data_IF_244444872690
#
_entry.id   IF_244444872690
#
_cell.length_a   1.000
_cell.length_b   1.000
_cell.length_c   1.000
_cell.angle_alpha   90.00
_cell.angle_beta   90.00
_cell.angle_gamma   90.00
#
_symmetry.space_group_name_H-M   'P 1'
#
loop_
_entity.id
_entity.type
_entity.pdbx_description
1 polymer ?
#
# COMPACT_ATOMS: atom_id res chain seq x y z
N UNK A 1 7.43 -27.28 0.21
CA UNK A 1 7.72 -26.19 0.90
C UNK A 1 6.37 -24.52 -0.13
N UNK A 2 6.23 -24.57 1.03
CA UNK A 2 5.02 -23.08 0.79
C UNK A 2 6.02 -21.91 -0.18
N UNK A 3 5.55 -21.17 -1.14
CA UNK A 3 6.15 -20.23 -1.79
C UNK A 3 5.12 -19.46 -1.85
N UNK A 4 5.58 -18.36 -1.89
CA UNK A 4 4.71 -16.55 -2.21
C UNK A 4 4.92 -16.23 -2.88
N UNK A 5 4.09 -15.51 -3.73
CA UNK A 5 4.14 -14.79 -4.75
C UNK A 5 3.12 -13.49 -4.74
N UNK A 6 4.06 -12.27 -5.53
CA UNK A 6 3.43 -10.83 -5.31
C UNK A 6 2.73 -10.86 -6.85
N UNK A 7 1.32 -10.59 -6.59
CA UNK A 7 0.76 -10.28 -8.06
C UNK A 7 0.70 -9.52 -8.32
N UNK A 8 0.74 -8.83 -9.04
CA UNK A 8 -0.12 -7.27 -9.29
C UNK A 8 -0.57 -7.06 -10.73
N UNK A 9 -1.95 -6.60 -10.78
CA UNK A 9 -3.04 -6.73 -11.98
C UNK A 9 -3.55 -5.14 -11.79
N UNK A 10 -3.38 -4.21 -12.91
CA UNK A 10 -3.83 -3.25 -13.68
C UNK A 10 -4.93 -3.12 -14.76
N UNK A 11 -6.06 -3.24 -14.55
CA UNK A 11 -7.02 -2.28 -16.32
C UNK A 11 -8.51 -2.15 -15.75
N UNK A 12 -8.69 -2.09 -16.94
CA UNK A 12 -10.29 -1.00 -16.72
C UNK A 12 -10.98 -2.09 -16.01
N UNK A 13 -12.07 -0.57 -15.18
CA UNK A 13 -12.70 -0.98 -13.68
C UNK A 13 -13.97 -1.67 -14.50
N UNK A 14 -13.95 -3.01 -14.22
CA UNK A 14 -15.28 -3.58 -14.91
C UNK A 14 -16.07 -4.63 -13.50
N UNK A 15 -16.79 -4.70 -13.74
CA UNK A 15 -17.69 -5.63 -13.12
C UNK A 15 -16.99 -7.02 -13.39
N UNK A 16 -17.10 -8.10 -11.79
CA UNK A 16 -16.25 -9.29 -11.78
C UNK A 16 -14.44 -9.61 -12.79
N UNK A 17 -14.36 -8.45 -12.54
CA UNK A 17 -12.54 -8.60 -12.69
C UNK A 17 -11.90 -9.04 -11.45
N UNK A 18 -12.48 -8.71 -10.31
CA UNK A 18 -11.71 -9.24 -8.52
C UNK A 18 -11.63 -10.73 -9.16
N UNK A 19 -13.76 -11.06 -9.03
CA UNK A 19 -13.88 -12.80 -9.03
C UNK A 19 -13.21 -13.43 -10.09
N UNK A 20 -13.40 -13.01 -11.31
CA UNK A 20 -12.37 -13.50 -12.59
C UNK A 20 -10.78 -14.15 -11.95
N UNK A 21 -10.35 -12.82 -11.82
CA UNK A 21 -8.91 -13.11 -11.18
C UNK A 21 -8.39 -13.76 -10.07
N UNK A 22 -9.25 -14.12 -8.57
CA UNK A 22 -9.19 -14.74 -7.83
C UNK A 22 -9.79 -15.93 -7.76
N UNK A 23 -10.48 -16.76 -8.66
CA UNK A 23 -10.72 -17.92 -9.38
C UNK A 23 -9.50 -18.58 -10.18
N UNK A 24 -8.92 -17.85 -11.23
CA UNK A 24 -7.84 -18.58 -11.33
C UNK A 24 -6.78 -18.93 -10.15
N UNK A 25 -6.47 -18.10 -9.35
CA UNK A 25 -5.36 -18.03 -8.26
C UNK A 25 -6.12 -19.61 -7.44
N UNK A 26 -7.58 -19.57 -6.94
CA UNK A 26 -8.37 -20.78 -6.37
C UNK A 26 -8.28 -21.61 -7.27
N UNK A 27 -8.46 -22.10 -8.41
CA UNK A 27 -8.53 -23.05 -9.30
C UNK A 27 -6.74 -23.90 -9.42
N UNK A 28 -5.56 -23.12 -9.53
CA UNK A 28 -4.40 -23.48 -8.94
C UNK A 28 -3.72 -23.81 -7.56
N UNK A 29 -4.94 -23.43 -6.67
CA UNK A 29 -4.42 -24.38 -5.46
C UNK A 29 -3.45 -23.23 -4.85
N UNK A 30 -3.85 -21.87 -4.62
CA UNK A 30 -3.77 -20.81 -4.62
C UNK A 30 -4.17 -20.38 -3.37
N UNK A 31 -3.56 -19.62 -1.87
CA UNK A 31 -4.46 -18.76 -1.15
C UNK A 31 -3.96 -17.40 -0.70
N UNK A 32 -4.83 -16.49 -0.82
CA UNK A 32 -5.04 -15.19 -0.39
C UNK A 32 -3.84 -14.57 0.26
N UNK A 33 -3.30 -14.39 0.89
CA UNK A 33 -2.32 -14.20 2.32
C UNK A 33 -2.61 -12.18 2.76
N UNK A 34 -2.52 -11.63 1.56
CA UNK A 34 -2.84 -10.37 1.92
C UNK A 34 -3.17 -9.83 0.48
N UNK A 35 -4.09 -8.82 0.64
CA UNK A 35 -4.01 -7.76 -1.03
C UNK A 35 -4.60 -6.41 -0.65
N UNK A 36 -3.99 -5.51 -1.61
CA UNK A 36 -4.70 -4.21 -1.66
C UNK A 36 -5.24 -4.25 -3.28
N UNK A 37 -6.59 -3.69 -3.50
CA UNK A 37 -7.31 -3.24 -4.15
C UNK A 37 -8.06 -2.31 -4.59
N UNK A 38 -8.28 -1.34 -5.42
CA UNK A 38 -8.63 -0.40 -5.44
C UNK A 38 -9.09 0.24 -7.08
N UNK A 39 -9.54 0.90 -7.00
CA UNK A 39 -10.22 1.89 -8.13
C UNK A 39 -9.22 2.86 -8.54
N UNK A 40 -8.76 3.29 -9.48
CA UNK A 40 -7.95 4.47 -9.68
C UNK A 40 -8.23 5.14 -10.89
N UNK A 41 -9.17 6.25 -11.31
CA UNK A 41 -9.16 6.92 -12.20
C UNK A 41 -10.10 6.14 -13.08
N UNK A 42 -10.15 5.77 -14.26
CA UNK A 42 -10.88 4.48 -15.08
C UNK A 42 -10.45 3.01 -14.86
N UNK A 43 -9.35 3.10 -13.69
CA UNK A 43 -8.78 1.82 -13.91
C UNK A 43 -9.26 0.77 -12.51
N UNK A 44 -9.01 -0.50 -12.40
CA UNK A 44 -9.01 -0.86 -11.39
C UNK A 44 -7.78 -1.58 -10.95
N UNK A 45 -6.75 -1.21 -9.60
CA UNK A 45 -5.49 -2.10 -9.43
C UNK A 45 -5.67 -3.10 -8.18
N UNK A 46 -4.87 -4.31 -8.38
CA UNK A 46 -4.60 -5.16 -7.19
C UNK A 46 -3.16 -5.41 -7.06
N UNK A 47 -2.88 -6.00 -6.11
CA UNK A 47 -1.81 -6.09 -5.34
C UNK A 47 -2.32 -7.51 -4.38
N UNK A 48 -1.43 -8.88 -4.74
CA UNK A 48 -1.93 -9.86 -3.97
C UNK A 48 -0.54 -10.23 -3.45
N UNK A 49 -0.63 -10.71 -2.10
CA UNK A 49 0.66 -12.09 -1.81
C UNK A 49 -0.29 -12.90 -1.51
N UNK A 50 0.27 -13.92 -2.20
CA UNK A 50 -0.53 -15.57 -2.56
C UNK A 50 0.62 -16.40 -2.45
N UNK A 51 0.06 -17.74 -1.19
CA UNK A 51 0.79 -18.68 -0.75
C UNK A 51 0.16 -19.70 -1.82
N UNK A 52 1.53 -20.85 -2.52
CA UNK A 52 1.01 -22.20 -2.96
C UNK A 52 2.34 -23.05 -2.97
N UNK A 53 2.18 -24.20 -3.10
CA UNK A 53 3.40 -24.80 -3.43
C UNK A 53 4.51 -24.76 -4.80
N UNK A 54 5.25 -25.32 -5.08
CA UNK A 54 5.94 -24.90 -6.34
C UNK A 54 4.76 -25.08 -7.53
N UNK A 55 4.04 -26.24 -7.98
CA UNK A 55 3.54 -26.45 -8.72
C UNK A 55 2.19 -25.15 -8.90
N UNK A 56 1.78 -25.32 -7.61
CA UNK A 56 0.25 -23.92 -7.87
C UNK A 56 1.01 -22.61 -8.49
N UNK A 57 1.98 -22.36 -8.00
CA UNK A 57 2.93 -21.39 -8.17
C UNK A 57 2.88 -20.98 -9.82
N UNK A 58 3.58 -22.15 -10.44
CA UNK A 58 3.33 -22.06 -12.03
C UNK A 58 2.56 -22.30 -12.58
N UNK A 59 1.24 -22.73 -12.03
CA UNK A 59 -0.12 -22.73 -13.20
C UNK A 59 -0.48 -21.55 -12.86
N UNK A 60 -0.21 -20.68 -11.41
CA UNK A 60 -0.52 -19.21 -11.64
C UNK A 60 -0.33 -18.29 -12.70
N UNK A 61 1.18 -18.81 -12.81
CA UNK A 61 1.90 -17.97 -13.40
C UNK A 61 1.41 -17.98 -14.87
N UNK A 62 1.29 -19.20 -15.64
CA UNK A 62 1.03 -19.46 -16.49
C UNK A 62 -0.57 -18.64 -17.16
N UNK A 63 -1.74 -19.21 -15.98
CA UNK A 63 -2.68 -18.70 -16.15
C UNK A 63 -3.14 -17.42 -16.16
N UNK A 64 -2.58 -16.70 -14.74
CA UNK A 64 -2.69 -15.30 -14.86
C UNK A 64 -2.29 -14.52 -15.69
N UNK A 65 -1.18 -14.96 -16.58
CA UNK A 65 -0.58 -14.61 -17.83
C UNK A 65 -1.21 -14.44 -19.13
N UNK A 66 -1.78 -15.48 -19.29
CA UNK A 66 -3.19 -15.94 -20.46
C UNK A 66 -4.02 -15.26 -20.44
N UNK A 67 -4.88 -15.05 -18.94
CA UNK A 67 -5.73 -14.05 -18.40
C UNK A 67 -5.75 -12.95 -18.75
N UNK A 68 -4.23 -11.78 -18.54
CA UNK A 68 -3.93 -10.82 -18.60
C UNK A 68 -4.08 -10.59 -20.18
N UNK A 69 -3.59 -11.67 -20.86
CA UNK A 69 -3.61 -11.18 -22.45
C UNK A 69 -4.83 -11.43 -23.09
N UNK A 70 -5.98 -11.97 -22.35
CA UNK A 70 -7.17 -12.15 -23.05
C UNK A 70 -7.99 -11.16 -22.93
N UNK A 71 -8.08 -10.75 -21.90
CA UNK A 71 -8.70 -9.58 -20.60
C UNK A 71 -7.89 -8.09 -21.25
N UNK A 72 -7.04 -7.64 -21.58
CA UNK A 72 -6.35 -6.54 -21.90
C UNK A 72 -6.08 -5.76 -20.32
N UNK A 73 -5.60 -6.76 -19.74
CA UNK A 73 -4.80 -6.72 -17.98
C UNK A 73 -3.35 -6.38 -18.11
N UNK A 74 -2.62 -5.37 -17.45
CA UNK A 74 -1.13 -5.73 -17.16
C UNK A 74 -0.94 -6.54 -15.99
N UNK A 75 -0.63 -7.93 -15.90
CA UNK A 75 -0.36 -8.59 -14.71
C UNK A 75 1.36 -8.69 -14.46
N UNK A 76 1.57 -8.22 -13.61
CA UNK A 76 3.42 -8.91 -13.22
C UNK A 76 3.07 -9.59 -12.71
N UNK A 77 3.99 -10.93 -12.11
CA UNK A 77 4.53 -11.58 -11.55
C UNK A 77 5.80 -12.07 -10.75
N UNK A 78 6.03 -11.71 -8.91
CA UNK A 78 7.20 -11.60 -8.36
C UNK A 78 7.36 -12.71 -7.80
N UNK A 79 8.37 -14.12 -8.12
CA UNK A 79 8.11 -14.69 -6.64
C UNK A 79 8.62 -14.08 -5.51
N UNK A 80 8.44 -14.36 -4.30
CA UNK A 80 9.02 -13.75 -2.72
C UNK A 80 9.26 -14.67 -1.45
N UNK A 81 9.69 -14.07 -0.91
CA UNK A 81 9.82 -14.29 0.58
C UNK A 81 8.96 -13.83 2.00
N UNK A 82 8.80 -14.43 3.02
CA UNK A 82 8.28 -14.13 3.83
C UNK A 82 9.15 -12.66 4.45
N UNK A 83 8.86 -11.76 5.07
CA UNK A 83 9.17 -10.75 5.42
C UNK A 83 9.87 -10.92 7.25
N UNK A 84 11.02 -11.05 7.07
CA UNK A 84 11.42 -11.65 8.68
C UNK A 84 11.74 -10.09 9.14
N UNK A 85 11.04 -10.16 10.12
CA UNK A 85 11.22 -8.44 11.18
C UNK A 85 12.71 -9.00 12.00
N UNK A 86 13.70 -8.80 11.75
CA UNK A 86 14.73 -8.78 12.70
C UNK A 86 14.80 -7.61 14.01
N UNK A 87 14.30 -6.33 13.76
CA UNK A 87 14.30 -5.55 14.85
C UNK A 87 12.54 -5.32 15.51
N UNK A 88 12.35 -4.85 17.06
CA UNK A 88 11.51 -4.35 17.16
C UNK A 88 10.83 -3.17 16.80
N UNK A 89 9.67 -3.40 15.81
CA UNK A 89 9.33 -2.23 15.04
C UNK A 89 8.37 -1.56 16.04
N UNK A 90 7.93 -0.36 16.08
CA UNK A 90 6.96 -0.12 16.62
C UNK A 90 5.81 0.42 15.73
N UNK A 91 4.87 0.11 15.39
CA UNK A 91 3.80 0.61 14.34
C UNK A 91 2.75 1.82 14.57
N UNK A 92 3.20 2.86 14.01
CA UNK A 92 2.32 4.31 14.06
C UNK A 92 1.56 4.21 12.49
N UNK A 93 0.38 5.24 12.88
CA UNK A 93 -0.36 5.90 11.64
C UNK A 93 -0.35 6.98 12.03
N UNK A 94 -0.21 8.02 11.03
CA UNK A 94 0.06 9.12 10.38
C UNK A 94 -1.41 9.60 9.20
N UNK A 95 -1.80 10.61 9.93
CA UNK A 95 -2.65 11.08 8.72
C UNK A 95 -2.68 12.69 9.12
N UNK A 96 -2.35 12.87 7.60
CA UNK A 96 -2.01 14.84 7.25
C UNK A 96 -3.87 15.28 6.17
N UNK A 97 -3.62 16.55 6.55
CA UNK A 97 -4.75 16.90 6.31
C UNK A 97 -4.15 18.39 5.37
N UNK A 98 -4.28 18.37 4.08
CA UNK A 98 -3.61 20.23 3.80
C UNK A 98 -4.87 20.38 2.02
N UNK A 99 -4.08 21.98 1.79
CA UNK A 99 -4.84 22.28 0.68
C UNK A 99 -3.77 21.26 -0.26
N UNK A 100 -4.78 21.11 -1.71
CA UNK A 100 -3.53 19.98 -2.94
C UNK A 100 -3.00 21.14 -3.20
N UNK A 101 -1.42 20.49 -2.82
CA UNK A 101 0.09 20.99 -3.12
C UNK A 101 0.86 20.03 -4.09
N UNK A 102 1.84 20.30 -4.65
CA UNK A 102 2.85 19.78 -5.27
C UNK A 102 3.49 19.29 -4.31
N UNK A 103 4.09 17.56 -4.20
CA UNK A 103 5.35 17.48 -3.35
C UNK A 103 5.37 16.95 -1.68
N UNK A 104 3.71 17.05 -1.64
CA UNK A 104 3.55 16.34 -0.48
C UNK A 104 3.83 14.75 0.14
N UNK A 105 3.44 14.08 -0.59
CA UNK A 105 3.77 12.26 -0.77
C UNK A 105 5.59 12.49 -0.37
N UNK A 106 6.17 13.09 -1.37
CA UNK A 106 7.49 13.17 -1.24
C UNK A 106 8.20 13.69 -0.04
N UNK A 107 7.40 14.77 0.74
CA UNK A 107 8.62 15.47 1.30
C UNK A 107 8.19 14.55 2.90
N UNK A 108 6.97 13.79 2.90
CA UNK A 108 6.67 13.54 3.90
C UNK A 108 7.39 12.12 3.95
N UNK A 109 7.81 11.08 2.94
CA UNK A 109 8.78 10.29 2.49
C UNK A 109 9.53 10.41 2.90
N UNK A 110 10.77 11.68 2.11
CA UNK A 110 11.64 12.12 2.80
C UNK A 110 12.00 12.24 4.10
N UNK A 111 11.32 12.62 4.88
CA UNK A 111 11.34 13.24 6.25
C UNK A 111 11.81 11.42 7.15
N UNK A 112 10.72 10.81 6.53
CA UNK A 112 10.92 9.59 7.10
C UNK A 112 11.97 8.60 6.78
N UNK A 113 12.23 8.85 5.97
CA UNK A 113 13.00 8.27 4.88
C UNK A 113 14.89 8.64 5.75
N UNK A 114 14.86 9.94 5.78
CA UNK A 114 16.19 10.52 6.40
C UNK A 114 16.64 10.09 8.25
N UNK A 115 15.39 9.04 8.49
CA UNK A 115 15.37 9.11 10.08
C UNK A 115 15.12 7.29 9.84
N UNK A 116 15.30 6.74 8.66
CA UNK A 116 15.54 5.27 9.05
C UNK A 116 14.05 4.61 9.81
N UNK A 117 12.83 5.67 9.21
CA UNK A 117 11.40 5.00 9.77
C UNK A 117 11.13 4.31 8.50
N UNK A 118 10.36 2.65 8.46
CA UNK A 118 9.99 2.20 7.51
C UNK A 118 8.24 2.83 7.16
N UNK A 119 8.10 2.74 6.11
CA UNK A 119 6.71 3.57 5.23
C UNK A 119 5.98 2.18 4.91
N UNK A 120 4.99 1.50 5.77
CA UNK A 120 4.60 0.43 5.35
C UNK A 120 3.85 0.29 4.47
N UNK A 121 2.70 1.44 4.06
CA UNK A 121 1.56 1.97 3.53
C UNK A 121 1.45 2.98 3.22
N UNK A 122 0.93 3.78 2.11
CA UNK A 122 0.73 5.11 1.61
C UNK A 122 -0.86 5.15 1.25
N UNK A 123 -1.82 5.76 1.86
CA UNK A 123 -2.98 6.11 1.05
C UNK A 123 -3.28 7.15 1.09
N UNK A 124 -3.47 7.90 -0.17
CA UNK A 124 -3.62 9.39 -0.77
C UNK A 124 -5.12 9.61 -1.27
N UNK A 125 -5.55 11.29 -1.33
CA UNK A 125 -7.25 11.43 -1.80
C UNK A 125 -7.09 13.02 -1.63
N UNK A 126 -7.24 13.15 -3.11
CA UNK A 126 -7.66 14.52 -3.14
C UNK A 126 -9.20 14.56 -3.26
N UNK A 127 -9.36 15.59 -2.18
CA UNK A 127 -11.38 15.97 -2.31
C UNK A 127 -11.66 17.48 -2.40
N UNK A 128 -12.92 17.84 -2.94
CA UNK A 128 -13.01 19.34 -2.74
C UNK A 128 -13.66 19.55 -1.14
N UNK A 129 -13.68 20.07 -0.55
CA UNK A 129 -14.18 20.89 0.70
C UNK A 129 -15.74 21.14 0.66
N UNK A 130 -16.19 20.59 1.70
CA UNK A 130 -17.57 20.80 1.43
C UNK A 130 -17.66 22.13 1.45
N UNK A 131 -17.44 23.29 1.74
CA UNK A 131 -18.44 24.71 2.13
C UNK A 131 -17.33 25.54 1.23
N UNK A 132 -16.18 25.18 0.58
CA UNK A 132 -15.36 26.07 -0.26
C UNK A 132 -15.32 25.74 -1.40
N UNK A 133 -15.61 24.70 -1.63
CA UNK A 133 -14.95 23.90 -3.10
C UNK A 133 -13.48 24.01 -3.34
N UNK A 134 -13.31 24.46 -2.01
CA UNK A 134 -11.32 24.43 -2.49
C UNK A 134 -11.07 22.78 -2.84
N UNK A 135 -9.53 22.26 -3.40
CA UNK A 135 -9.29 21.06 -3.18
C UNK A 135 -8.28 21.06 -1.86
N UNK A 136 -9.00 19.51 -1.27
CA UNK A 136 -7.66 19.27 -0.32
C UNK A 136 -7.14 18.03 -0.52
N UNK A 137 -6.20 17.65 0.13
CA UNK A 137 -5.03 16.63 0.15
C UNK A 137 -5.22 15.59 1.51
N UNK A 138 -5.44 14.63 1.76
CA UNK A 138 -5.01 13.80 2.88
C UNK A 138 -4.24 13.11 2.26
N UNK A 139 -3.58 12.33 3.45
CA UNK A 139 -2.44 10.86 3.36
C UNK A 139 -2.98 10.35 4.31
N UNK A 140 -3.27 9.13 4.49
CA UNK A 140 -3.02 8.07 5.59
C UNK A 140 -1.61 7.44 5.32
N UNK A 141 -0.93 6.89 6.46
CA UNK A 141 0.46 6.24 6.24
C UNK A 141 1.00 5.49 7.27
N UNK A 142 0.83 3.90 6.89
CA UNK A 142 1.29 3.64 8.04
C UNK A 142 3.13 3.44 7.81
N UNK A 143 3.68 3.41 9.21
CA UNK A 143 4.98 3.38 9.51
C UNK A 143 5.68 2.67 10.56
N UNK A 144 6.57 2.15 10.43
CA UNK A 144 7.32 1.33 11.45
C UNK A 144 8.06 2.03 12.12
N UNK A 145 8.07 2.42 13.16
CA UNK A 145 9.38 3.21 13.70
C UNK A 145 10.66 1.97 14.71
N UNK A 146 11.82 2.07 14.20
CA UNK A 146 12.52 1.49 15.13
C UNK A 146 12.78 1.75 16.66
N UNK A 147 12.93 0.51 17.74
CA UNK A 147 12.98 0.55 18.84
C UNK A 147 13.98 1.73 19.48
N UNK A 148 14.92 1.77 18.77
CA UNK A 148 15.88 3.32 19.21
C UNK A 148 15.98 4.50 18.98
N UNK A 149 14.72 4.29 18.36
CA UNK A 149 14.37 5.78 18.05
C UNK A 149 13.48 6.50 19.20
N UNK A 150 13.38 7.42 19.63
CA UNK A 150 12.78 8.43 20.79
C UNK A 150 11.76 8.65 20.52
N UNK A 151 10.48 8.01 20.32
CA UNK A 151 9.08 8.50 19.44
C UNK A 151 8.80 10.09 19.99
N UNK A 152 8.45 10.83 21.08
CA UNK A 152 8.66 11.87 21.45
C UNK A 152 9.41 12.71 21.11
N UNK A 153 10.82 12.44 20.54
CA UNK A 153 11.62 13.84 19.90
C UNK A 153 11.11 13.50 18.17
N UNK A 154 11.23 12.34 17.59
CA UNK A 154 10.65 12.24 16.49
C UNK A 154 9.14 12.66 16.19
N UNK A 155 8.18 12.63 17.19
CA UNK A 155 6.51 13.00 17.46
C UNK A 155 7.10 15.11 16.84
N UNK A 156 7.77 15.67 17.99
CA UNK A 156 7.83 16.98 17.83
C UNK A 156 8.40 17.21 16.69
N UNK A 157 10.02 17.26 16.07
CA UNK A 157 10.71 16.90 14.62
C UNK A 157 9.53 17.05 13.59
N UNK A 158 8.96 15.82 13.32
CA UNK A 158 7.46 15.71 12.63
C UNK A 158 6.49 16.73 12.24
N UNK A 159 6.05 17.01 13.68
CA UNK A 159 4.55 18.22 14.17
C UNK A 159 5.52 19.90 13.55
N UNK A 160 7.16 19.61 13.83
CA UNK A 160 7.30 21.10 13.46
C UNK A 160 7.88 20.74 12.05
N UNK A 161 8.12 19.91 11.54
CA UNK A 161 7.85 19.58 9.74
C UNK A 161 6.96 20.17 8.99
N UNK A 162 5.66 19.28 9.55
CA UNK A 162 4.53 19.99 9.12
C UNK A 162 4.32 21.30 9.12
N UNK A 163 4.07 21.89 10.23
CA UNK A 163 3.83 23.10 10.40
C UNK A 163 4.82 24.24 9.34
N UNK A 164 5.41 23.70 9.22
CA UNK A 164 6.80 24.44 8.32
C UNK A 164 5.82 24.44 6.83
N UNK A 165 5.30 23.37 6.47
CA UNK A 165 4.95 22.75 5.35
C UNK A 165 3.12 23.56 5.44
N UNK A 166 2.69 23.73 6.33
CA UNK A 166 1.47 23.96 6.54
C UNK A 166 0.24 22.93 6.48
N UNK A 167 0.75 21.67 7.04
CA UNK A 167 0.28 20.15 6.96
C UNK A 167 0.02 20.24 7.88
N UNK A 168 -1.68 19.92 7.88
CA UNK A 168 -2.14 19.68 9.73
C UNK A 168 -1.81 18.31 9.35
N UNK A 169 -1.58 17.58 10.79
CA UNK A 169 -0.91 16.07 10.90
C UNK A 169 -1.30 15.32 12.09
N UNK A 170 -1.49 13.97 12.48
CA UNK A 170 -1.56 13.21 13.52
C UNK A 170 -0.59 12.13 13.56
N UNK A 171 0.47 12.18 14.43
CA UNK A 171 0.80 10.75 14.59
C UNK A 171 0.01 10.45 15.71
N UNK A 172 0.02 8.65 15.75
CA UNK A 172 -0.53 7.78 17.10
C UNK A 172 0.44 6.70 16.68
N UNK A 173 0.06 5.78 18.19
CA UNK A 173 0.21 4.48 18.15
C UNK A 173 -1.18 3.75 16.63
N UNK A 174 -0.59 2.58 16.45
CA UNK A 174 -1.87 1.88 15.64
C UNK A 174 -1.97 0.68 17.30
N UNK A 175 -3.41 1.05 17.29
CA UNK A 175 -4.24 0.29 18.37
C UNK A 175 -3.99 -1.26 18.13
N UNK A 176 -3.41 -1.98 18.62
CA UNK A 176 -3.99 -3.65 18.04
C UNK A 176 -5.16 -3.95 18.46
N UNK A 177 -6.25 -4.38 17.52
CA UNK A 177 -7.52 -4.89 17.86
C UNK A 177 -7.05 -6.23 17.96
#
# INVERSE_FOLDING_TARGET
>A
MEQLIVISAIGGDRTGVVHDLTQIILDCGGSIKDSRMTALGEEFAMLLLVSGNWHSVSRMEQGLTRFARDKGLVVQLKRTQSRQSSKELLPYAIEVVCLDQLGIVHNLAGFFAGRSVEIVEVTTRSYPAAHTGTTMFSVQMFINIPSEIHIAVLREEFMEFCDQLNLDAIMEPVKNT
#
